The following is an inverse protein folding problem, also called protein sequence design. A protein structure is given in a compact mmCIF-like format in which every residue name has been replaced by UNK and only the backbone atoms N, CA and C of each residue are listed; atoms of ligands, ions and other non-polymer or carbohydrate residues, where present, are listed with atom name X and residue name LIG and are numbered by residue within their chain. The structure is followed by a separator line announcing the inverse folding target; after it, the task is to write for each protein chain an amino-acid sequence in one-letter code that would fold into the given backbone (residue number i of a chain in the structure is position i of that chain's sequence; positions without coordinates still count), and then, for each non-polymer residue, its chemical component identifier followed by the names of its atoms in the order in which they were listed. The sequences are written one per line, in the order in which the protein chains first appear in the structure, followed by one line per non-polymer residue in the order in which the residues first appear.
data_IF_274093846943
#
_entry.id   IF_274093846943
#
_cell.length_a   1.000
_cell.length_b   1.000
_cell.length_c   1.000
_cell.angle_alpha   90.00
_cell.angle_beta   90.00
_cell.angle_gamma   90.00
#
_symmetry.space_group_name_H-M   'P 1'
#
loop_
_entity.id
_entity.type
_entity.pdbx_description
1 polymer ?
#
# COMPACT_ATOMS: atom_id res chain seq x y z
N UNK A 1 -9.66 -26.12 8.10
CA UNK A 1 -8.56 -26.58 7.94
C UNK A 1 -7.91 -25.31 6.65
N UNK A 2 -7.33 -24.61 7.26
CA UNK A 2 -6.54 -23.51 6.29
C UNK A 2 -5.19 -23.87 6.26
N UNK A 3 -4.76 -24.26 4.99
CA UNK A 3 -3.22 -24.51 5.00
C UNK A 3 -2.83 -23.49 3.84
N UNK A 4 -2.35 -22.46 4.94
CA UNK A 4 -1.22 -21.61 4.72
C UNK A 4 -0.21 -21.74 3.92
N UNK A 5 0.19 -22.37 2.88
CA UNK A 5 1.08 -23.06 1.94
C UNK A 5 2.17 -21.74 1.84
N UNK A 6 3.62 -21.39 2.56
CA UNK A 6 3.99 -20.63 2.48
C UNK A 6 5.31 -20.96 1.44
N UNK A 7 5.28 -20.02 0.17
CA UNK A 7 5.83 -20.46 -0.83
C UNK A 7 6.72 -18.98 -1.25
N UNK A 8 8.14 -19.25 -0.29
CA UNK A 8 9.22 -18.45 -0.45
C UNK A 8 10.00 -19.32 -1.10
N UNK A 9 9.90 -19.33 -2.56
CA UNK A 9 11.17 -19.54 -3.40
C UNK A 9 10.53 -20.01 -5.00
N UNK A 10 10.82 -18.65 -6.13
CA UNK A 10 12.22 -19.23 -6.71
C UNK A 10 12.14 -18.03 -7.90
N UNK A 11 13.72 -17.59 -7.79
CA UNK A 11 14.20 -16.38 -8.27
C UNK A 11 14.43 -16.87 -9.86
N UNK A 12 13.64 -16.90 -10.59
CA UNK A 12 14.28 -16.57 -12.41
C UNK A 12 12.75 -16.68 -13.50
N UNK A 13 12.74 -15.50 -13.35
CA UNK A 13 11.64 -15.41 -14.90
C UNK A 13 10.23 -15.68 -15.07
N UNK A 14 9.26 -14.72 -14.57
CA UNK A 14 8.23 -15.23 -15.17
C UNK A 14 7.13 -15.47 -14.64
N UNK A 15 7.37 -16.37 -12.95
CA UNK A 15 6.29 -16.39 -12.29
C UNK A 15 5.95 -15.50 -11.09
N UNK A 16 5.06 -14.28 -11.31
CA UNK A 16 5.01 -13.54 -10.03
C UNK A 16 3.82 -14.17 -9.18
N UNK A 17 3.95 -14.65 -8.19
CA UNK A 17 3.09 -15.48 -7.34
C UNK A 17 2.14 -14.17 -7.00
N UNK A 18 0.70 -13.84 -8.03
CA UNK A 18 -0.25 -12.50 -7.47
C UNK A 18 -0.91 -12.68 -6.41
N UNK A 19 -0.57 -12.44 -4.80
CA UNK A 19 -1.07 -12.83 -3.90
C UNK A 19 -2.86 -11.87 -4.11
N UNK A 20 -3.62 -13.30 -3.99
CA UNK A 20 -5.02 -12.98 -3.68
C UNK A 20 -5.20 -11.89 -2.17
N UNK A 21 -6.43 -11.48 -2.19
CA UNK A 21 -6.98 -10.11 -1.31
C UNK A 21 -7.38 -11.54 -0.25
N UNK A 22 -7.26 -10.56 0.77
CA UNK A 22 -8.43 -11.12 1.97
C UNK A 22 -10.24 -11.62 1.63
N UNK A 23 -10.44 -10.94 0.08
CA UNK A 23 -11.67 -11.05 0.09
C UNK A 23 -11.72 -11.84 -1.67
N UNK A 24 -12.66 -12.41 -1.57
CA UNK A 24 -11.96 -12.78 -3.36
C UNK A 24 -12.87 -11.77 -4.06
N UNK A 25 -13.83 -11.68 -3.96
CA UNK A 25 -14.40 -10.04 -4.38
C UNK A 25 -13.53 -8.88 -4.86
N UNK A 26 -12.31 -8.72 -4.01
CA UNK A 26 -11.33 -7.93 -4.28
C UNK A 26 -10.24 -8.30 -5.03
N UNK A 27 -10.39 -9.66 -5.36
CA UNK A 27 -8.59 -9.90 -6.26
C UNK A 27 -8.32 -8.97 -7.37
N UNK A 28 -9.48 -9.08 -8.38
CA UNK A 28 -9.38 -8.41 -9.57
C UNK A 28 -9.10 -6.66 -9.13
N UNK A 29 -9.56 -6.19 -8.79
CA UNK A 29 -9.15 -4.51 -7.52
C UNK A 29 -7.63 -4.74 -7.21
N UNK A 30 -7.10 -5.80 -6.40
CA UNK A 30 -5.98 -5.84 -6.13
C UNK A 30 -5.05 -5.92 -7.52
N UNK A 31 -5.34 -6.73 -8.19
CA UNK A 31 -4.24 -7.28 -9.25
C UNK A 31 -3.84 -5.91 -10.02
N UNK A 32 -5.05 -5.33 -9.78
CA UNK A 32 -5.09 -3.99 -11.23
C UNK A 32 -4.30 -2.71 -10.51
N UNK A 33 -4.78 -2.70 -9.02
CA UNK A 33 -3.98 -1.55 -8.23
C UNK A 33 -2.67 -2.09 -8.07
N UNK A 34 -2.04 -3.19 -7.28
CA UNK A 34 -0.62 -3.93 -7.56
C UNK A 34 0.27 -3.70 -8.25
N UNK A 35 -0.33 -3.60 -9.98
CA UNK A 35 -0.05 -4.01 -11.05
C UNK A 35 0.57 -2.09 -11.50
N UNK A 36 -0.85 -1.18 -10.98
CA UNK A 36 -0.08 -0.09 -11.68
C UNK A 36 0.82 0.91 -10.52
N UNK A 37 0.69 0.48 -9.20
CA UNK A 37 1.30 1.05 -8.20
C UNK A 37 2.88 0.24 -8.60
N UNK A 38 3.32 -0.77 -8.60
CA UNK A 38 4.27 -0.89 -8.86
C UNK A 38 5.31 -1.06 -10.19
N UNK A 39 4.15 -0.61 -11.28
CA UNK A 39 5.12 0.19 -12.36
C UNK A 39 5.36 1.22 -12.14
N UNK A 40 4.53 2.53 -11.37
CA UNK A 40 4.65 3.63 -11.05
C UNK A 40 5.50 3.85 -9.69
N UNK A 41 6.42 2.76 -8.91
CA UNK A 41 6.98 2.63 -8.08
C UNK A 41 8.64 2.70 -8.96
N UNK A 42 8.44 1.48 -9.41
CA UNK A 42 9.84 1.45 -10.09
C UNK A 42 9.77 2.53 -10.75
N UNK A 43 9.04 3.10 -12.02
CA UNK A 43 9.69 4.08 -12.72
C UNK A 43 9.39 5.25 -12.41
N UNK A 44 8.82 6.29 -11.91
CA UNK A 44 8.49 7.31 -11.66
C UNK A 44 9.24 7.66 -9.85
N UNK A 45 8.69 6.80 -8.44
CA UNK A 45 8.70 6.81 -7.49
C UNK A 45 10.46 6.55 -7.05
N UNK A 46 10.79 5.53 -7.68
CA UNK A 46 12.48 5.19 -7.13
C UNK A 46 13.59 6.00 -7.83
N UNK A 47 13.14 6.69 -8.90
CA UNK A 47 13.55 7.50 -9.73
C UNK A 47 13.29 9.23 -9.81
N UNK A 48 13.18 9.46 -8.08
CA UNK A 48 12.49 10.68 -8.02
C UNK A 48 12.22 11.40 -8.55
N UNK A 49 11.00 10.87 -9.81
CA UNK A 49 10.48 11.49 -10.67
C UNK A 49 9.08 12.12 -10.08
N UNK A 50 8.57 11.64 -8.67
CA UNK A 50 6.96 11.53 -8.33
C UNK A 50 7.17 12.91 -7.58
N UNK A 51 7.36 14.30 -7.88
CA UNK A 51 6.99 15.42 -8.05
C UNK A 51 5.53 16.15 -8.20
N UNK A 52 5.22 15.31 -8.86
CA UNK A 52 3.36 15.35 -9.55
C UNK A 52 2.89 15.22 -8.19
N UNK A 53 1.72 15.67 -8.27
CA UNK A 53 0.42 16.05 -6.67
C UNK A 53 -0.35 14.31 -7.10
N UNK A 54 -0.27 14.40 -8.72
CA UNK A 54 -0.96 13.29 -9.08
C UNK A 54 -0.40 12.26 -8.63
N UNK A 55 -1.26 10.66 -8.21
CA UNK A 55 -0.66 9.43 -8.42
C UNK A 55 -1.53 8.40 -9.05
N UNK A 56 -1.02 7.90 -10.53
CA UNK A 56 -2.26 7.77 -11.26
C UNK A 56 -2.63 6.06 -10.65
N UNK A 57 -2.37 6.07 -9.67
CA UNK A 57 -3.18 4.68 -9.23
C UNK A 57 -3.94 5.14 -7.90
N UNK A 58 -4.64 6.24 -8.02
CA UNK A 58 -5.10 6.86 -6.41
C UNK A 58 -6.61 6.52 -6.98
N UNK A 59 -6.96 6.71 -7.99
CA UNK A 59 -8.46 5.90 -8.18
C UNK A 59 -8.45 4.17 -8.09
N UNK A 60 -7.86 3.89 -8.20
CA UNK A 60 -8.12 2.24 -7.98
C UNK A 60 -7.63 1.94 -6.35
N UNK A 61 -6.93 3.06 -5.46
CA UNK A 61 -6.66 2.47 -4.75
C UNK A 61 -7.57 2.80 -3.66
N UNK A 62 -8.27 3.79 -4.04
CA UNK A 62 -9.62 4.37 -3.26
C UNK A 62 -10.54 2.87 -3.45
N UNK A 63 -10.93 2.44 -4.54
CA UNK A 63 -12.17 1.21 -4.83
C UNK A 63 -11.50 0.36 -4.59
N UNK A 64 -10.61 -0.14 -4.81
CA UNK A 64 -9.52 -1.47 -3.63
C UNK A 64 -9.94 -1.28 -2.58
N UNK A 65 -9.27 -0.27 -1.72
CA UNK A 65 -9.12 -0.15 -0.39
C UNK A 65 -11.06 -0.20 0.57
N UNK A 66 -11.89 0.31 -0.25
CA UNK A 66 -12.91 0.67 0.33
C UNK A 66 -13.84 -1.13 -0.13
N UNK A 67 -13.32 -1.57 -1.11
CA UNK A 67 -13.33 -3.03 -0.99
C UNK A 67 -13.07 -4.01 -0.07
N UNK A 68 -11.39 -3.71 0.43
CA UNK A 68 -11.07 -4.70 1.67
C UNK A 68 -11.55 -3.78 3.34
N UNK A 69 -11.77 -2.97 3.13
CA UNK A 69 -12.23 -2.65 4.53
C UNK A 69 -13.61 -3.08 4.59
N UNK A 70 -14.28 -3.30 3.41
CA UNK A 70 -15.96 -3.70 3.58
C UNK A 70 -15.94 -5.51 4.49
N UNK A 71 -14.68 -6.24 3.63
CA UNK A 71 -14.28 -7.34 3.90
C UNK A 71 -13.90 -7.16 5.57
N UNK A 72 -13.14 -6.52 5.71
CA UNK A 72 -12.36 -6.57 7.36
C UNK A 72 -13.60 -6.12 8.39
N UNK A 73 -14.38 -5.87 8.24
CA UNK A 73 -15.56 -5.75 8.98
C UNK A 73 -16.43 -6.87 8.90
N UNK A 74 -16.62 -7.29 7.94
CA UNK A 74 -17.80 -8.47 7.75
C UNK A 74 -16.81 -9.79 8.76
N UNK A 75 -15.44 -9.67 8.90
CA UNK A 75 -14.77 -10.46 9.64
C UNK A 75 -14.27 -10.07 11.04
N UNK A 76 -15.01 -9.25 11.44
CA UNK A 76 -14.81 -8.42 12.75
C UNK A 76 -13.09 -8.14 13.21
N UNK A 77 -12.59 -7.51 12.19
CA UNK A 77 -10.74 -7.21 12.16
C UNK A 77 -11.19 -5.67 12.22
N UNK A 78 -11.03 -5.08 13.33
CA UNK A 78 -11.07 -4.30 13.72
C UNK A 78 -9.35 -2.73 13.44
N UNK A 79 -9.58 -2.30 12.83
CA UNK A 79 -8.26 -1.10 12.02
C UNK A 79 -8.25 0.05 13.31
N UNK A 80 -8.82 0.25 13.75
CA UNK A 80 -8.73 1.46 14.94
C UNK A 80 -7.83 1.59 15.78
N UNK A 81 -7.30 0.25 16.50
CA UNK A 81 -6.16 0.22 17.25
C UNK A 81 -4.97 0.42 16.72
N UNK A 82 -4.66 0.69 15.39
CA UNK A 82 -3.68 0.84 14.56
C UNK A 82 -3.34 2.21 14.23
N UNK A 83 -4.32 2.93 14.19
CA UNK A 83 -4.47 4.22 14.01
C UNK A 83 -3.60 5.51 14.86
N UNK A 84 -3.56 4.69 15.86
CA UNK A 84 -3.10 5.86 17.04
C UNK A 84 -1.65 5.92 17.10
N UNK A 85 -0.62 5.30 16.54
CA UNK A 85 1.08 5.41 16.17
C UNK A 85 0.93 6.41 15.53
N UNK A 86 0.04 6.81 14.48
CA UNK A 86 1.04 7.90 13.26
C UNK A 86 0.28 9.17 13.60
N UNK A 87 -0.45 9.54 14.35
CA UNK A 87 -0.89 10.83 14.99
C UNK A 87 0.05 11.81 15.97
N UNK A 88 0.83 11.01 16.57
CA UNK A 88 2.00 11.93 17.34
C UNK A 88 3.28 12.49 17.48
N UNK A 89 3.66 12.22 15.95
CA UNK A 89 4.96 12.66 15.40
C UNK A 89 4.63 14.20 14.58
N UNK A 90 3.67 14.51 14.75
CA UNK A 90 3.73 16.24 14.44
C UNK A 90 3.53 17.14 15.28
N UNK A 91 4.48 17.07 16.38
CA UNK A 91 4.86 17.88 17.37
C UNK A 91 6.39 18.59 17.25
N UNK A 92 6.13 19.59 16.84
CA UNK A 92 7.70 20.37 16.84
C UNK A 92 9.02 20.08 16.29
N UNK A 93 9.17 20.17 15.23
CA UNK A 93 10.78 20.53 14.47
C UNK A 93 11.06 21.58 14.18
N UNK A 94 11.09 22.43 14.54
CA UNK A 94 11.76 23.76 14.69
C UNK A 94 12.87 24.07 14.22
N UNK A 95 13.44 24.08 12.69
CA UNK A 95 15.08 24.16 12.72
C UNK A 95 15.32 25.52 11.95
N UNK A 96 15.25 26.61 13.27
CA UNK A 96 15.66 28.02 12.89
C UNK A 96 16.96 27.59 12.67
N UNK A 97 17.48 27.84 11.48
CA UNK A 97 18.73 27.44 10.72
C UNK A 97 19.17 29.32 11.16
N UNK A 98 19.92 29.66 12.23
CA UNK A 98 20.91 30.83 12.25
C UNK A 98 21.75 30.78 11.89
N UNK A 99 22.73 30.40 10.70
CA UNK A 99 23.88 31.26 10.34
C UNK A 99 24.15 32.22 11.38
N UNK A 100 24.85 31.94 11.83
CA UNK A 100 25.70 33.24 12.81
C UNK A 100 27.13 33.46 11.89
N UNK A 101 26.56 34.88 11.72
CA UNK A 101 28.16 35.51 10.99
C UNK A 101 29.08 36.09 12.28
#
# INVERSE_FOLDING_TARGET
MSDSENDFNNINGNNRKVLDSLDPSCNELKHAYDTCFNGWFDDTFLKGEHKTKEIPCDALLQIYSACVKTALKARKIELDDLSSEMNNNNTSGDRNDKRVE
#
